data_IF_128629609281
#
_entry.id   IF_128629609281
#
_cell.length_a   1.000
_cell.length_b   1.000
_cell.length_c   1.000
_cell.angle_alpha   90.00
_cell.angle_beta   90.00
_cell.angle_gamma   90.00
#
_symmetry.space_group_name_H-M   'P 1'
#
loop_
_entity.id
_entity.type
_entity.pdbx_description
1 polymer ?
#
# COMPACT_ATOMS: atom_id res chain seq x y z
N UNK A 1 -4.43 -2.90 20.71
CA UNK A 1 -5.38 -4.00 20.91
C UNK A 1 -5.00 -5.15 20.06
N UNK A 2 -4.70 -5.91 20.58
CA UNK A 2 -4.00 -7.31 20.13
C UNK A 2 -5.35 -8.02 19.23
N UNK A 3 -5.15 -8.27 18.31
CA UNK A 3 -6.93 -8.83 17.63
C UNK A 3 -6.19 -10.35 17.39
N UNK A 4 -7.45 -10.88 17.47
CA UNK A 4 -7.30 -12.80 18.10
C UNK A 4 -6.41 -13.27 16.90
N UNK A 5 -6.03 -14.16 16.22
CA UNK A 5 -4.71 -14.92 15.31
C UNK A 5 -5.60 -14.89 14.25
N UNK A 6 -6.95 -15.74 14.04
CA UNK A 6 -7.29 -15.14 12.55
C UNK A 6 -7.77 -14.08 12.16
N UNK A 7 -8.18 -13.08 12.90
CA UNK A 7 -7.97 -11.60 12.01
C UNK A 7 -6.96 -10.90 11.78
N UNK A 8 -5.82 -11.40 12.39
CA UNK A 8 -4.18 -10.93 12.18
C UNK A 8 -3.77 -11.42 10.69
N UNK A 9 -4.08 -12.96 11.04
CA UNK A 9 -3.93 -13.55 9.33
C UNK A 9 -4.82 -12.65 8.16
N UNK A 10 -6.43 -12.24 8.48
CA UNK A 10 -6.56 -11.87 7.49
C UNK A 10 -6.42 -10.64 7.17
N UNK A 11 -6.04 -9.76 7.89
CA UNK A 11 -5.78 -8.29 7.78
C UNK A 11 -4.47 -8.07 7.48
N UNK A 12 -3.38 -9.17 7.56
CA UNK A 12 -2.10 -9.46 6.07
C UNK A 12 -2.25 -9.74 5.17
N UNK A 13 -3.44 -10.64 4.69
CA UNK A 13 -3.86 -10.91 3.56
C UNK A 13 -4.41 -9.98 2.51
N UNK A 14 -5.72 -8.82 3.40
CA UNK A 14 -5.91 -7.63 2.83
C UNK A 14 -4.80 -7.15 2.40
N UNK A 15 -3.88 -6.73 3.28
CA UNK A 15 -2.51 -5.88 3.15
C UNK A 15 -1.92 -6.01 1.38
N UNK A 16 -1.81 -7.71 1.67
CA UNK A 16 -1.68 -8.06 0.43
C UNK A 16 -1.92 -7.89 -0.84
N UNK A 17 -3.38 -8.10 -0.57
CA UNK A 17 -4.16 -8.38 -1.88
C UNK A 17 -4.45 -6.72 -2.30
N UNK A 18 -4.06 -5.42 -1.20
CA UNK A 18 -4.12 -4.01 -0.99
C UNK A 18 -2.86 -3.28 -1.96
N UNK A 19 -2.22 -3.69 -2.02
CA UNK A 19 -0.49 -3.80 -2.55
C UNK A 19 -0.90 -4.79 -3.67
N UNK A 20 -1.50 -5.42 -4.11
CA UNK A 20 -1.51 -5.65 -5.67
C UNK A 20 -2.24 -4.97 -6.23
N UNK A 21 -3.81 -4.03 -5.38
CA UNK A 21 -4.35 -3.60 -5.99
C UNK A 21 -4.11 -2.46 -6.67
N UNK A 22 -3.17 -1.77 -5.82
CA UNK A 22 -1.81 -0.58 -6.13
C UNK A 22 -1.36 -0.65 -7.16
N UNK A 23 -0.65 -1.38 -7.22
CA UNK A 23 0.46 -1.88 -8.21
C UNK A 23 -0.71 -1.97 -9.62
N UNK A 24 -1.64 -2.86 -9.62
CA UNK A 24 -2.41 -3.26 -10.71
C UNK A 24 -3.22 -1.63 -10.95
N UNK A 25 -3.23 -0.68 -10.46
CA UNK A 25 -4.36 0.81 -10.18
C UNK A 25 -3.02 1.89 -11.14
N UNK A 26 -1.69 1.59 -10.88
CA UNK A 26 -0.50 2.44 -10.88
C UNK A 26 -0.54 1.74 -12.50
N UNK A 27 -0.11 0.66 -12.73
CA UNK A 27 0.18 0.33 -13.72
C UNK A 27 -1.00 0.18 -14.99
N UNK A 28 -2.51 0.28 -14.88
CA UNK A 28 -3.56 0.50 -15.88
C UNK A 28 -3.51 2.11 -15.90
N UNK A 29 -3.19 3.01 -14.80
CA UNK A 29 -2.92 4.19 -14.66
C UNK A 29 -1.77 4.75 -16.21
N UNK A 30 -1.11 4.35 -15.70
CA UNK A 30 0.32 4.36 -16.30
C UNK A 30 0.30 4.14 -17.82
N UNK A 31 -0.40 2.97 -18.44
CA UNK A 31 -0.11 2.51 -19.78
C UNK A 31 -1.42 3.60 -20.24
N UNK A 32 -2.25 4.03 -19.62
CA UNK A 32 -3.90 4.75 -20.18
C UNK A 32 -3.47 6.37 -20.11
N UNK A 33 -2.44 6.50 -19.19
CA UNK A 33 -2.02 8.65 -19.33
C UNK A 33 -1.49 8.84 -20.08
N UNK A 34 -2.32 9.13 -21.30
CA UNK A 34 -1.87 10.16 -22.47
C UNK A 34 -1.22 9.94 -23.07
N UNK A 35 -0.43 10.43 -24.12
CA UNK A 35 0.75 10.51 -24.86
C UNK A 35 1.27 9.66 -25.60
N UNK A 36 2.86 9.32 -26.05
CA UNK A 36 3.56 8.55 -26.96
C UNK A 36 3.64 6.98 -26.46
N UNK A 37 3.85 6.45 -27.05
CA UNK A 37 4.17 4.72 -26.63
C UNK A 37 5.27 4.86 -25.73
N UNK A 38 6.42 6.19 -25.46
CA UNK A 38 7.24 6.14 -24.64
C UNK A 38 6.88 6.57 -23.32
N UNK A 39 6.19 7.47 -23.19
CA UNK A 39 5.16 7.84 -22.01
C UNK A 39 4.42 6.75 -21.40
N UNK A 40 3.51 5.73 -21.95
CA UNK A 40 2.64 4.83 -21.44
C UNK A 40 3.77 3.76 -20.87
N UNK A 41 5.08 3.26 -21.81
CA UNK A 41 6.15 2.06 -21.13
C UNK A 41 6.61 2.67 -19.96
N UNK A 42 7.48 4.28 -19.65
CA UNK A 42 7.87 4.85 -18.84
C UNK A 42 7.00 4.53 -17.58
N UNK A 43 5.50 5.26 -17.93
CA UNK A 43 4.91 4.97 -16.76
C UNK A 43 4.46 4.01 -16.17
N UNK A 44 3.78 3.59 -16.85
CA UNK A 44 2.85 2.30 -16.74
C UNK A 44 4.06 0.79 -16.45
N UNK A 45 4.97 1.09 -16.45
CA UNK A 45 6.30 0.07 -15.72
C UNK A 45 6.92 0.93 -14.56
N UNK A 46 7.19 2.54 -14.56
CA UNK A 46 8.04 2.70 -13.79
C UNK A 46 6.93 3.32 -12.55
N UNK A 47 6.20 3.42 -12.76
CA UNK A 47 5.17 3.84 -11.67
C UNK A 47 4.66 2.52 -10.41
N UNK A 48 4.68 1.37 -10.76
CA UNK A 48 3.84 -0.01 -10.36
C UNK A 48 6.22 -0.40 -9.51
N UNK A 49 6.84 -0.65 -10.76
CA UNK A 49 8.38 -0.73 -10.07
C UNK A 49 8.76 0.03 -8.79
N UNK A 50 8.62 1.72 -8.89
CA UNK A 50 9.14 2.61 -7.93
C UNK A 50 8.34 2.27 -6.79
N UNK A 51 6.78 1.46 -7.12
CA UNK A 51 5.96 1.65 -5.85
C UNK A 51 6.46 0.39 -5.03
N UNK A 52 6.94 -0.65 -5.72
CA UNK A 52 7.27 -2.15 -5.47
C UNK A 52 8.85 -2.00 -4.51
N UNK A 53 9.64 -1.06 -5.13
CA UNK A 53 10.91 -0.91 -4.80
C UNK A 53 10.88 0.18 -3.35
N UNK A 54 10.13 1.17 -3.47
CA UNK A 54 9.97 2.17 -1.89
C UNK A 54 9.03 0.91 -0.86
N UNK A 55 7.96 0.31 -1.49
CA UNK A 55 7.58 -0.81 0.00
C UNK A 55 8.89 -2.23 0.49
N UNK A 56 9.44 -2.30 -0.58
CA UNK A 56 10.46 -3.38 -0.22
C UNK A 56 11.66 -2.77 0.62
N UNK A 57 12.24 -1.48 0.31
CA UNK A 57 13.04 -1.05 0.95
C UNK A 57 12.70 -0.92 2.42
N UNK A 58 11.14 -0.23 2.93
CA UNK A 58 10.90 0.10 3.90
C UNK A 58 10.05 -0.53 4.21
N UNK A 59 8.80 -0.78 3.82
CA UNK A 59 7.77 -0.89 4.33
C UNK A 59 7.36 -2.68 4.57
N UNK A 60 8.05 -3.80 3.99
CA UNK A 60 7.93 -4.87 3.61
C UNK A 60 8.36 -5.49 4.98
N UNK A 61 7.87 -6.47 5.29
CA UNK A 61 8.12 -7.52 6.85
C UNK A 61 9.70 -7.92 7.09
N UNK A 62 10.50 -7.68 5.64
CA UNK A 62 11.62 -8.01 5.42
C UNK A 62 12.47 -6.92 4.93
N UNK A 63 12.31 -5.42 5.27
CA UNK A 63 12.05 -4.54 4.78
C UNK A 63 13.88 -4.43 5.11
N UNK A 64 14.59 -3.67 3.95
CA UNK A 64 15.76 -3.78 3.94
C UNK A 64 16.26 -2.82 4.78
N UNK A 65 15.73 -1.55 5.17
CA UNK A 65 15.65 -0.49 6.20
C UNK A 65 15.09 -0.74 7.49
N UNK A 66 15.31 -0.77 8.74
CA UNK A 66 14.30 -1.07 10.01
C UNK A 66 14.85 0.09 10.20
N UNK A 67 13.34 1.52 9.72
CA UNK A 67 13.22 2.46 9.62
C UNK A 67 11.45 2.53 11.18
N UNK A 68 12.00 3.91 11.44
CA UNK A 68 10.89 4.19 12.86
C UNK A 68 9.49 4.19 12.23
N UNK A 69 8.50 3.69 12.62
CA UNK A 69 7.03 3.45 12.38
C UNK A 69 6.72 4.20 11.21
N UNK A 70 5.97 5.96 11.95
CA UNK A 70 5.99 6.86 11.32
C UNK A 70 6.33 7.05 9.81
N UNK A 71 8.11 6.02 9.70
CA UNK A 71 8.47 6.40 8.31
C UNK A 71 7.32 5.54 7.58
N UNK A 72 7.62 3.69 7.93
CA UNK A 72 6.57 2.77 7.35
C UNK A 72 5.32 3.66 7.13
N UNK A 73 4.73 4.04 7.84
CA UNK A 73 3.42 4.25 7.62
C UNK A 73 3.55 5.53 6.52
N UNK A 74 4.02 6.44 6.45
CA UNK A 74 4.59 7.36 5.37
C UNK A 74 4.47 6.52 4.12
N UNK A 75 5.23 5.81 3.80
CA UNK A 75 5.62 4.78 2.81
C UNK A 75 4.45 4.10 2.36
N UNK A 76 4.04 3.56 3.17
CA UNK A 76 2.50 3.06 3.18
C UNK A 76 1.31 3.86 2.63
N UNK A 77 1.13 5.30 3.31
CA UNK A 77 0.46 6.31 3.04
C UNK A 77 0.73 6.87 1.17
N UNK A 78 1.80 6.72 0.83
CA UNK A 78 2.13 7.38 -0.63
C UNK A 78 1.88 6.27 -1.24
N UNK A 79 2.13 4.90 -1.09
CA UNK A 79 2.04 3.98 -2.76
C UNK A 79 0.32 3.56 -2.38
N UNK A 80 -0.53 3.43 -1.18
CA UNK A 80 -1.71 3.26 -1.09
C UNK A 80 -2.43 4.34 -1.85
N UNK A 81 -1.82 5.71 -1.59
CA UNK A 81 -2.12 7.25 -1.90
C UNK A 81 -2.26 7.61 -3.36
N UNK A 82 -1.22 6.72 -4.09
CA UNK A 82 -1.09 6.88 -5.17
C UNK A 82 -1.70 5.58 -6.25
N UNK A 83 -1.91 4.36 -5.67
CA UNK A 83 -2.93 3.68 -6.24
C UNK A 83 -4.28 3.92 -6.30
N UNK A 84 -4.89 5.19 -4.90
CA UNK A 84 -6.30 5.59 -4.90
C UNK A 84 -5.88 6.60 -6.32
N UNK A 85 -5.14 7.87 -6.06
CA UNK A 85 -5.13 8.38 -7.08
C UNK A 85 -4.60 7.71 -8.89
N UNK A 86 -4.37 6.74 -8.94
CA UNK A 86 -4.47 6.25 -10.52
C UNK A 86 -5.35 5.61 -10.71
N UNK A 87 -6.39 5.14 -9.82
CA UNK A 87 -7.83 4.89 -9.83
C UNK A 87 -8.40 5.92 -10.27
N UNK A 88 -8.53 6.72 -9.74
CA UNK A 88 -9.32 7.95 -9.84
C UNK A 88 -9.30 8.81 -11.20
N UNK A 89 -7.34 9.00 -11.53
CA UNK A 89 -7.18 9.16 -12.88
C UNK A 89 -7.58 8.29 -14.01
N UNK A 90 -8.00 7.07 -13.71
CA UNK A 90 -8.73 6.19 -14.88
C UNK A 90 -10.33 6.25 -14.55
N UNK A 91 -10.86 7.25 -14.44
CA UNK A 91 -12.35 7.70 -14.30
C UNK A 91 -13.04 6.60 -13.36
N UNK A 92 -12.13 6.27 -12.30
CA UNK A 92 -13.35 5.35 -11.24
C UNK A 92 -12.96 6.17 -9.59
N UNK A 93 -13.97 7.02 -9.62
CA UNK A 93 -13.97 7.65 -8.19
C UNK A 93 -13.97 6.81 -7.47
N UNK A 94 -15.19 6.11 -7.34
CA UNK A 94 -16.33 5.26 -6.10
C UNK A 94 -15.20 4.25 -5.54
N UNK A 95 -14.35 3.52 -6.67
CA UNK A 95 -13.40 3.00 -6.48
C UNK A 95 -12.11 3.21 -5.62
N UNK A 96 -11.49 4.37 -5.79
CA UNK A 96 -10.46 5.02 -5.89
C UNK A 96 -10.92 5.82 -3.81
N UNK A 97 -12.13 5.95 -3.58
CA UNK A 97 -12.77 6.12 -2.03
C UNK A 97 -12.47 4.98 -1.44
N UNK A 98 -13.38 4.22 -2.02
CA UNK A 98 -13.46 2.42 -1.78
C UNK A 98 -11.97 1.91 -0.97
N UNK A 99 -11.02 1.93 -2.48
CA UNK A 99 -9.75 1.27 -1.74
C UNK A 99 -8.93 2.15 -0.58
N UNK A 100 -9.18 3.81 -0.50
CA UNK A 100 -8.73 4.43 -0.14
C UNK A 100 -8.80 4.49 1.42
N UNK A 101 -10.38 3.88 1.96
CA UNK A 101 -10.72 3.86 2.98
C UNK A 101 -10.49 2.66 3.50
N UNK A 102 -10.41 1.18 2.59
CA UNK A 102 -10.36 -0.17 3.34
C UNK A 102 -8.40 0.26 3.37
N UNK A 103 -8.05 0.66 2.81
CA UNK A 103 -6.11 0.90 3.08
C UNK A 103 -5.68 1.30 4.45
N UNK A 104 -6.69 2.22 4.43
CA UNK A 104 -6.95 3.41 6.07
C UNK A 104 -6.97 2.21 7.26
N UNK A 105 -8.06 1.67 6.84
CA UNK A 105 -8.43 0.56 7.99
C UNK A 105 -7.64 -0.66 8.18
N UNK A 106 -7.30 -1.26 6.96
CA UNK A 106 -6.07 -2.05 7.07
C UNK A 106 -5.29 -1.89 7.72
N UNK A 107 -4.39 -0.76 7.70
CA UNK A 107 -3.08 0.21 8.51
C UNK A 107 -3.45 0.49 9.58
N UNK A 108 -4.42 0.80 9.92
CA UNK A 108 -4.76 1.24 11.38
C UNK A 108 -4.42 -0.33 12.19
N UNK A 109 -5.57 -0.86 11.62
CA UNK A 109 -5.38 -2.68 12.47
C UNK A 109 -4.13 -2.81 12.41
N UNK A 110 -3.49 -3.03 11.34
CA UNK A 110 -2.23 -3.22 11.53
C UNK A 110 -1.18 -2.63 12.89
N UNK A 111 -1.41 -1.48 13.10
CA UNK A 111 -0.79 -0.71 13.31
C UNK A 111 -1.09 -1.23 14.98
N UNK A 112 -2.42 -0.75 15.34
CA UNK A 112 -2.73 -1.31 16.63
C UNK A 112 -2.27 -2.36 17.18
N UNK A 113 -2.06 -3.68 16.30
CA UNK A 113 -1.85 -4.40 16.54
C UNK A 113 -0.77 -4.93 17.02
N UNK A 114 0.15 -4.40 16.23
CA UNK A 114 1.49 -4.40 16.59
C UNK A 114 2.02 -3.66 17.66
N UNK A 115 1.56 -2.19 18.15
CA UNK A 115 1.87 -1.49 19.42
C UNK A 115 1.30 -2.58 20.46
N UNK A 116 0.41 -3.06 20.23
CA UNK A 116 -0.48 -4.36 21.44
C UNK A 116 0.75 -4.95 21.71
N UNK A 117 1.56 -5.80 21.04
CA UNK A 117 2.36 -7.11 21.09
C UNK A 117 3.61 -6.12 21.56
N UNK A 118 4.31 -4.71 20.88
CA UNK A 118 5.19 -4.44 22.13
C UNK A 118 5.43 -4.31 23.17
N UNK A 119 4.28 -3.61 23.53
CA UNK A 119 3.83 -3.04 24.90
C UNK A 119 3.62 -4.47 26.30
N UNK A 120 3.27 -5.69 25.50
CA UNK A 120 2.95 -7.14 26.27
C UNK A 120 4.28 -7.66 26.61
N UNK A 121 5.50 -7.56 25.47
CA UNK A 121 6.31 -7.80 25.41
C UNK A 121 7.27 -7.37 26.59
N UNK A 122 7.26 -5.88 27.02
CA UNK A 122 7.95 -5.26 27.62
C UNK A 122 7.57 -5.14 29.04
N UNK A 123 6.70 -5.84 29.45
CA UNK A 123 6.05 -6.31 30.59
C UNK A 123 6.61 -8.14 31.22
#
# INVERSE_FOLDING_TARGET
MRLPGPLHILNEGLAFILELAALAALAWWGFTAGGNVIVHIVLGIGTPVAAMVLWGMFAAPRARFKVALPLVLLVKAVVFGAGALALYGVGHPALAVAFAVVALINTALATLDRDAAFRAAAQ
#
